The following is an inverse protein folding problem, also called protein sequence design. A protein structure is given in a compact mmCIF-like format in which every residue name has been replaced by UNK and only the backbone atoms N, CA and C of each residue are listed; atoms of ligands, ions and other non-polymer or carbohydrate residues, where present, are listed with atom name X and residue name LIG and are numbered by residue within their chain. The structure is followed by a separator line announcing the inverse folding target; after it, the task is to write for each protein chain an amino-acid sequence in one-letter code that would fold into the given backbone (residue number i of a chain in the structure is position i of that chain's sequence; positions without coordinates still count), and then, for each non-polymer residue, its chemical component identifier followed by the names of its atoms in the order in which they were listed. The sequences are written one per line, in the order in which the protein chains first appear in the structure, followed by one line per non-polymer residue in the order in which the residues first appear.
data_IF_485419340075
#
_entry.id   IF_485419340075
#
_cell.length_a   1.000
_cell.length_b   1.000
_cell.length_c   1.000
_cell.angle_alpha   90.00
_cell.angle_beta   90.00
_cell.angle_gamma   90.00
#
_symmetry.space_group_name_H-M   'P 1'
#
loop_
_entity.id
_entity.type
_entity.pdbx_description
1 polymer ?
#
# COMPACT_ATOMS: atom_id res chain seq x y z
N UNK A 1 -10.15 8.87 -15.73
CA UNK A 1 -9.91 10.18 -14.84
C UNK A 1 -10.86 9.84 -13.36
N UNK A 2 -10.02 10.95 -12.50
CA UNK A 2 -10.30 11.13 -11.32
C UNK A 2 -11.49 11.69 -11.49
N UNK A 3 -12.35 11.65 -10.77
CA UNK A 3 -13.54 12.80 -10.91
C UNK A 3 -13.65 13.58 -9.56
N UNK A 4 -13.05 13.20 -7.91
CA UNK A 4 -12.97 13.71 -7.10
C UNK A 4 -12.14 13.12 -5.68
N UNK A 5 -11.68 13.84 -4.93
CA UNK A 5 -10.45 13.03 -3.80
C UNK A 5 -11.04 14.26 -3.00
N UNK A 6 -11.63 13.41 -1.87
CA UNK A 6 -11.38 14.20 -0.54
C UNK A 6 -10.34 13.49 0.64
N UNK A 7 -9.07 14.42 1.20
CA UNK A 7 -8.40 14.14 1.75
C UNK A 7 -8.31 15.00 3.11
N UNK A 8 -8.28 14.73 3.98
CA UNK A 8 -8.04 15.36 5.20
C UNK A 8 -7.07 14.80 6.61
N UNK A 9 -7.04 15.46 7.02
CA UNK A 9 -5.55 15.39 8.06
C UNK A 9 -6.49 15.65 9.46
N UNK A 10 -7.04 15.00 10.47
CA UNK A 10 -7.80 15.08 11.61
C UNK A 10 -7.38 14.16 12.55
N UNK A 11 -7.16 14.64 13.66
CA UNK A 11 -7.03 13.56 14.79
C UNK A 11 -8.27 12.81 15.03
N UNK A 12 -9.63 13.23 14.63
CA UNK A 12 -11.14 12.43 15.28
C UNK A 12 -11.25 11.41 14.48
N UNK A 13 -12.27 10.47 14.69
CA UNK A 13 -12.74 9.57 14.76
C UNK A 13 -13.05 9.00 13.00
N UNK A 14 -12.53 8.40 12.28
CA UNK A 14 -12.28 8.14 11.26
C UNK A 14 -13.73 7.30 10.54
N UNK A 15 -14.44 6.58 11.40
CA UNK A 15 -15.61 5.86 11.29
C UNK A 15 -16.69 7.19 11.12
N UNK A 16 -16.90 8.03 11.79
CA UNK A 16 -18.35 8.80 11.51
C UNK A 16 -17.53 9.73 10.17
N UNK A 17 -16.76 10.62 9.81
CA UNK A 17 -16.26 11.44 8.48
C UNK A 17 -16.42 10.34 7.86
N UNK A 18 -15.65 9.00 7.29
CA UNK A 18 -15.92 8.38 5.91
C UNK A 18 -17.71 8.75 4.97
N UNK A 19 -18.21 8.12 6.08
CA UNK A 19 -20.17 8.67 5.25
C UNK A 19 -19.73 10.01 5.10
N UNK A 20 -19.92 10.83 6.10
CA UNK A 20 -20.34 12.13 5.72
C UNK A 20 -19.18 13.25 4.73
N UNK A 21 -17.72 12.31 4.67
CA UNK A 21 -17.22 13.13 3.21
C UNK A 21 -17.63 12.31 2.04
N UNK A 22 -18.19 10.96 2.00
CA UNK A 22 -18.67 10.12 0.89
C UNK A 22 -19.70 11.07 0.39
N UNK A 23 -20.90 11.08 1.52
CA UNK A 23 -22.01 12.05 1.09
C UNK A 23 -21.95 12.76 -0.05
N UNK A 24 -20.97 14.15 1.07
CA UNK A 24 -20.58 15.25 0.30
C UNK A 24 -20.00 15.24 -1.23
N UNK A 25 -19.05 14.00 -0.89
CA UNK A 25 -18.52 13.76 -2.63
C UNK A 25 -19.51 13.45 -3.84
N UNK A 26 -20.61 12.39 -3.27
CA UNK A 26 -21.56 12.15 -3.97
C UNK A 26 -22.43 13.36 -4.41
N UNK A 27 -22.49 14.36 -3.92
CA UNK A 27 -23.87 15.09 -3.87
C UNK A 27 -23.01 16.32 -4.99
N UNK A 28 -21.59 16.39 -3.94
CA UNK A 28 -20.93 17.25 -5.76
C UNK A 28 -20.98 17.15 -6.67
N UNK A 29 -20.97 15.48 -7.29
CA UNK A 29 -21.16 15.36 -8.37
C UNK A 29 -21.55 14.74 -9.15
N UNK A 30 -22.95 15.04 -8.24
CA UNK A 30 -24.39 14.18 -8.57
C UNK A 30 -24.33 13.25 -9.13
N UNK A 31 -23.56 11.84 -7.73
CA UNK A 31 -23.93 10.40 -8.23
C UNK A 31 -24.06 10.09 -7.19
N UNK A 32 -24.60 8.64 -7.81
CA UNK A 32 -24.94 7.41 -6.40
C UNK A 32 -24.20 6.59 -6.05
N UNK A 33 -23.99 5.92 -5.44
CA UNK A 33 -23.55 4.61 -5.03
C UNK A 33 -23.74 3.48 -6.10
N UNK A 34 -25.14 3.34 -5.80
CA UNK A 34 -25.11 2.92 -7.23
C UNK A 34 -24.91 2.68 -8.56
N UNK A 35 -24.37 3.86 -8.83
CA UNK A 35 -23.91 4.40 -10.39
C UNK A 35 -22.09 4.03 -10.52
N UNK A 36 -21.97 3.28 -9.35
CA UNK A 36 -20.43 2.69 -9.51
C UNK A 36 -20.56 0.98 -9.70
N UNK A 37 -19.66 0.84 -10.94
CA UNK A 37 -19.42 -0.66 -11.21
C UNK A 37 -18.52 -1.05 -9.77
N UNK A 38 -17.59 -0.59 -9.60
CA UNK A 38 -16.58 -1.50 -8.27
C UNK A 38 -16.50 -0.46 -7.74
N UNK A 39 -16.15 -1.18 -6.15
CA UNK A 39 -15.55 -0.56 -4.84
C UNK A 39 -14.18 -1.15 -4.81
N UNK A 40 -13.29 0.06 -4.64
CA UNK A 40 -11.80 -0.52 -4.04
C UNK A 40 -11.67 0.10 -2.45
N UNK A 41 -10.52 -0.40 -2.14
CA UNK A 41 -9.94 -0.23 -0.65
C UNK A 41 -8.73 -0.32 -0.05
N UNK A 42 -8.28 0.18 0.73
CA UNK A 42 -6.85 -0.38 1.18
C UNK A 42 -7.51 -1.42 1.88
N UNK A 43 -6.66 -2.49 1.81
CA UNK A 43 -6.54 -3.81 2.41
C UNK A 43 -5.18 -3.98 3.27
N UNK A 44 -4.18 -2.93 3.39
CA UNK A 44 -3.48 -2.67 4.72
C UNK A 44 -1.96 -3.03 3.38
N UNK A 45 -1.16 -2.69 4.55
CA UNK A 45 -1.03 -2.44 6.38
C UNK A 45 -1.41 -1.41 6.47
N UNK A 46 -1.69 -0.82 7.62
CA UNK A 46 -1.85 0.62 8.35
C UNK A 46 -2.40 0.46 9.22
N UNK A 47 -3.44 1.24 9.66
CA UNK A 47 -4.18 1.91 10.99
C UNK A 47 -5.00 0.73 11.33
N UNK A 48 -4.82 -0.25 11.84
CA UNK A 48 -5.82 -1.67 12.57
C UNK A 48 -7.62 -0.69 12.16
N UNK A 49 -7.85 -0.13 13.09
CA UNK A 49 -8.63 0.83 13.57
C UNK A 49 -9.40 1.11 12.04
N UNK A 50 -8.56 2.06 10.84
CA UNK A 50 -8.74 2.41 9.89
C UNK A 50 -9.16 1.47 9.08
N UNK A 51 -8.16 0.40 9.04
CA UNK A 51 -8.43 -0.71 7.93
C UNK A 51 -9.69 -1.54 8.26
N UNK A 52 -10.17 -1.45 9.44
CA UNK A 52 -11.41 -2.82 9.59
C UNK A 52 -12.91 -1.45 9.27
N UNK A 53 -12.76 -0.12 9.32
CA UNK A 53 -13.47 1.18 8.78
C UNK A 53 -13.68 0.76 7.81
N UNK A 54 -12.38 0.74 6.68
CA UNK A 54 -12.39 1.37 5.35
C UNK A 54 -13.45 0.10 4.81
N UNK A 55 -12.72 -1.39 5.21
CA UNK A 55 -12.90 -2.54 4.60
C UNK A 55 -14.56 -2.96 4.61
N UNK A 56 -14.82 -2.53 5.87
CA UNK A 56 -16.74 -2.62 6.94
C UNK A 56 -17.30 -1.82 5.51
N UNK A 57 -16.94 -0.57 5.65
CA UNK A 57 -17.75 0.27 4.57
C UNK A 57 -17.90 -0.06 3.01
N UNK A 58 -16.39 -0.42 2.96
CA UNK A 58 -16.66 -0.91 0.98
C UNK A 58 -17.56 -2.20 1.11
N UNK A 59 -17.12 -3.04 1.72
CA UNK A 59 -17.79 -4.05 1.61
C UNK A 59 -19.22 -3.68 2.06
N UNK A 60 -19.54 -3.77 2.66
CA UNK A 60 -21.16 -2.67 2.83
C UNK A 60 -21.75 -2.49 1.95
N UNK A 61 -21.07 -1.44 1.41
CA UNK A 61 -21.36 -0.52 -0.67
C UNK A 61 -21.17 -1.82 -1.35
N UNK A 62 -20.97 -2.67 -1.29
CA UNK A 62 -20.59 -3.60 -2.66
C UNK A 62 -21.64 -4.86 -2.57
N UNK A 63 -21.87 -4.77 -1.00
CA UNK A 63 -23.12 -6.07 -0.92
C UNK A 63 -24.47 -5.19 -1.22
N UNK A 64 -24.80 -4.33 -0.81
CA UNK A 64 -26.04 -3.70 -1.21
C UNK A 64 -26.28 -3.34 -2.48
N UNK A 65 -25.17 -2.89 -3.18
CA UNK A 65 -25.26 -2.57 -5.06
C UNK A 65 -24.65 -3.53 -5.35
N UNK A 66 -24.91 -4.75 -5.29
CA UNK A 66 -24.61 -5.84 -5.71
C UNK A 66 -23.60 -6.05 -6.90
N UNK A 67 -22.15 -5.10 -6.20
CA UNK A 67 -21.29 -4.67 -7.14
C UNK A 67 -19.60 -5.58 -6.57
N UNK A 68 -18.72 -5.89 -7.44
CA UNK A 68 -17.62 -6.13 -6.73
C UNK A 68 -16.65 -5.13 -6.22
N UNK A 69 -16.01 -5.86 -5.30
CA UNK A 69 -14.72 -5.10 -4.46
C UNK A 69 -13.20 -5.97 -4.81
N UNK A 70 -12.33 -4.71 -4.94
CA UNK A 70 -11.29 -5.16 -4.45
C UNK A 70 -10.18 -4.54 -3.42
N UNK A 71 -9.52 -5.16 -2.77
CA UNK A 71 -8.24 -4.92 -1.94
C UNK A 71 -7.11 -4.65 -2.77
N UNK A 72 -6.61 -3.66 -2.49
CA UNK A 72 -4.99 -3.35 -2.91
C UNK A 72 -4.50 -2.74 -1.60
N UNK A 73 -3.05 -3.69 -1.67
CA UNK A 73 -2.33 -3.02 -0.63
C UNK A 73 -1.78 -1.76 -0.75
N UNK A 74 -1.73 -1.40 0.45
CA UNK A 74 -1.39 0.12 0.28
C UNK A 74 0.33 0.51 0.01
N UNK A 75 1.13 -0.58 0.34
CA UNK A 75 2.48 -0.64 0.22
C UNK A 75 2.96 -0.73 -1.88
N UNK A 76 1.86 -1.75 -2.31
CA UNK A 76 1.32 -1.50 -3.62
C UNK A 76 1.25 -0.18 -4.37
N UNK A 77 -0.03 0.65 -3.79
CA UNK A 77 -0.24 1.65 -4.22
C UNK A 77 0.64 2.82 -3.80
N UNK A 78 1.70 2.71 -3.22
CA UNK A 78 2.91 3.52 -2.63
C UNK A 78 3.75 3.42 -3.91
N UNK A 79 3.98 1.98 -4.47
CA UNK A 79 4.99 1.55 -5.31
C UNK A 79 4.51 2.36 -6.69
N UNK A 80 3.50 1.84 -6.80
CA UNK A 80 2.27 2.76 -8.46
C UNK A 80 2.45 4.06 -8.51
N UNK A 81 2.94 4.94 -7.53
CA UNK A 81 2.75 6.10 -7.88
C UNK A 81 4.55 7.03 -8.08
N UNK A 82 5.26 5.67 -8.33
CA UNK A 82 6.72 6.44 -8.52
C UNK A 82 6.78 5.98 -9.93
N UNK A 83 7.77 6.98 -9.99
CA UNK A 83 8.19 7.60 -11.93
C UNK A 83 9.45 6.75 -11.87
N UNK A 84 10.20 6.16 -10.79
CA UNK A 84 11.63 5.82 -11.35
C UNK A 84 11.08 4.29 -12.68
N UNK A 85 12.24 4.26 -13.02
CA UNK A 85 12.07 3.18 -14.20
C UNK A 85 13.14 2.19 -13.81
N UNK A 86 12.92 1.45 -12.14
CA UNK A 86 13.74 0.84 -11.86
C UNK A 86 13.06 -1.16 -11.64
N UNK A 87 13.97 -1.49 -11.75
CA UNK A 87 13.69 -3.35 -11.91
C UNK A 87 12.87 -3.59 -10.75
N UNK A 88 13.36 -2.93 -9.17
CA UNK A 88 12.96 -3.20 -7.95
C UNK A 88 12.47 -2.17 -7.15
N UNK A 89 11.15 -2.15 -6.62
CA UNK A 89 10.87 -1.27 -5.90
C UNK A 89 10.54 -1.39 -4.55
N UNK A 90 10.78 -0.88 -3.50
CA UNK A 90 10.63 -0.90 -2.11
C UNK A 90 9.88 -0.13 -1.75
N UNK A 91 8.17 0.06 -1.55
CA UNK A 91 7.25 0.77 -1.45
C UNK A 91 7.60 0.39 0.61
N UNK A 92 7.89 1.77 0.90
CA UNK A 92 7.64 1.65 2.19
C UNK A 92 7.01 2.78 3.18
N UNK A 93 6.38 2.48 4.64
CA UNK A 93 4.82 3.07 5.21
C UNK A 93 5.88 3.50 6.72
N UNK A 94 5.40 4.48 7.34
CA UNK A 94 5.92 4.36 8.61
C UNK A 94 4.66 3.38 9.82
N UNK A 95 5.00 2.35 10.01
CA UNK A 95 4.44 1.34 10.79
C UNK A 95 3.56 1.92 12.17
N UNK A 96 4.65 3.06 12.95
CA UNK A 96 4.91 3.27 14.21
C UNK A 96 5.28 2.72 14.90
N UNK A 97 5.45 3.76 16.28
CA UNK A 97 6.59 2.66 17.66
C UNK A 97 7.88 2.80 16.64
N UNK A 98 8.33 3.10 15.97
CA UNK A 98 9.69 3.21 15.41
C UNK A 98 9.68 2.01 14.34
N UNK A 99 9.15 1.44 13.89
CA UNK A 99 8.93 0.15 13.09
C UNK A 99 8.61 0.99 11.39
N UNK A 100 8.67 0.14 10.51
CA UNK A 100 8.16 0.37 8.97
C UNK A 100 7.49 -0.72 8.18
N UNK A 101 6.91 -0.18 7.73
CA UNK A 101 6.04 -1.83 6.82
C UNK A 101 6.56 -1.33 5.24
N UNK A 102 7.10 -2.53 4.54
CA UNK A 102 7.83 -2.66 3.41
C UNK A 102 7.71 -3.59 2.96
N UNK A 103 7.06 -3.42 1.59
CA UNK A 103 7.65 -5.13 0.68
C UNK A 103 8.65 -4.75 -0.51
N UNK A 104 8.93 -5.86 -1.18
CA UNK A 104 9.56 -5.83 -2.65
C UNK A 104 8.49 -6.23 -3.15
N UNK A 105 8.83 -5.22 -4.73
CA UNK A 105 7.37 -5.50 -6.02
C UNK A 105 8.91 -5.02 -6.94
N UNK A 106 8.17 -6.01 -8.23
CA UNK A 106 8.57 -5.76 -9.39
C UNK A 106 7.52 -5.24 -10.72
N UNK A 107 8.26 -4.44 -11.25
CA UNK A 107 7.39 -3.89 -12.53
C UNK A 107 6.93 -5.76 -12.95
N UNK A 108 5.68 -5.79 -13.75
CA UNK A 108 5.59 -6.61 -14.61
C UNK A 108 4.45 -6.15 -16.32
N UNK A 109 4.47 -7.35 -16.78
CA UNK A 109 3.69 -6.70 -18.16
C UNK A 109 2.32 -6.30 -17.92
N UNK A 110 1.56 -6.17 -16.60
CA UNK A 110 0.65 -5.77 -15.89
C UNK A 110 0.49 -5.15 -14.85
N UNK A 111 0.79 -4.34 -14.26
CA UNK A 111 1.50 -3.44 -13.13
C UNK A 111 2.14 -4.01 -12.51
N UNK A 112 2.01 -4.47 -11.20
CA UNK A 112 3.43 -5.16 -10.18
C UNK A 112 3.17 -6.12 -9.37
N UNK A 113 4.39 -6.99 -9.38
CA UNK A 113 4.22 -8.18 -8.45
C UNK A 113 4.88 -8.25 -7.18
N UNK A 114 4.28 -8.89 -6.06
CA UNK A 114 5.14 -8.77 -4.59
C UNK A 114 6.16 -9.97 -4.76
N UNK A 115 7.18 -9.43 -4.72
CA UNK A 115 8.23 -10.61 -4.35
C UNK A 115 8.81 -11.16 -3.04
N UNK A 116 8.49 -12.09 -2.53
CA UNK A 116 8.19 -12.56 -1.53
C UNK A 116 6.68 -12.30 -0.50
N UNK A 117 7.05 -11.23 0.38
CA UNK A 117 6.02 -10.60 1.50
C UNK A 117 5.82 -9.21 1.63
N UNK A 118 4.98 -8.60 2.12
CA UNK A 118 4.92 -7.72 3.28
C UNK A 118 5.55 -7.72 4.62
N UNK A 119 6.45 -7.07 5.42
CA UNK A 119 7.13 -6.85 6.58
C UNK A 119 6.88 -6.01 6.96
N UNK A 120 6.76 -5.63 8.23
CA UNK A 120 7.21 -4.53 9.38
C UNK A 120 8.62 -5.15 10.16
N UNK A 121 9.28 -4.59 10.34
CA UNK A 121 10.46 -4.28 10.70
C UNK A 121 11.13 -3.18 11.44
N UNK A 122 12.23 -3.30 12.51
CA UNK A 122 13.08 -2.12 13.10
C UNK A 122 13.85 -1.36 11.59
N UNK A 123 14.25 -0.27 12.10
CA UNK A 123 14.93 0.52 10.96
C UNK A 123 16.61 -0.48 10.85
N UNK A 124 16.62 -0.91 11.49
CA UNK A 124 18.40 -1.75 11.31
C UNK A 124 17.55 -3.18 11.02
N UNK A 125 16.80 -4.03 10.78
CA UNK A 125 16.21 -5.23 10.00
C UNK A 125 15.75 -4.25 8.60
N UNK A 126 15.14 -3.38 8.76
CA UNK A 126 15.23 -2.74 7.13
C UNK A 126 16.87 -2.51 6.61
N UNK A 127 17.77 -2.32 7.11
CA UNK A 127 18.72 -1.93 6.62
C UNK A 127 19.27 -3.37 6.10
N UNK A 128 18.94 -4.09 7.07
CA UNK A 128 20.18 -5.40 6.65
C UNK A 128 19.14 -6.37 5.38
N UNK A 129 17.70 -6.40 5.56
CA UNK A 129 16.94 -6.57 4.16
C UNK A 129 17.59 -5.91 3.14
N UNK A 130 17.73 -4.38 2.82
CA UNK A 130 18.06 -3.39 1.95
C UNK A 130 19.48 -4.19 1.31
N UNK A 131 20.31 -4.41 2.11
CA UNK A 131 21.86 -5.02 2.30
C UNK A 131 21.31 -6.30 1.34
N UNK A 132 20.97 -7.35 1.96
CA UNK A 132 20.38 -8.69 1.51
C UNK A 132 20.25 -8.54 -0.09
N UNK A 133 18.98 -7.67 -0.40
CA UNK A 133 18.55 -7.68 -1.78
C UNK A 133 19.40 -7.01 -2.43
N UNK A 134 20.63 -5.84 -2.32
CA UNK A 134 21.84 -5.39 -2.79
C UNK A 134 22.95 -6.51 -3.17
N UNK A 135 22.84 -7.44 -2.77
CA UNK A 135 24.07 -8.68 -2.83
C UNK A 135 22.75 -10.26 -3.63
N UNK A 136 21.53 -10.36 -3.29
CA UNK A 136 21.04 -11.20 -4.30
C UNK A 136 21.06 -11.04 -5.69
N UNK A 137 21.72 -9.91 -6.77
CA UNK A 137 21.54 -9.33 -8.11
C UNK A 137 22.97 -10.05 -8.60
N UNK A 138 23.38 -10.99 -7.87
CA UNK A 138 24.58 -11.48 -8.21
C UNK A 138 24.33 -12.81 -8.92
N UNK A 139 23.54 -13.53 -8.73
CA UNK A 139 23.49 -14.98 -8.80
C UNK A 139 22.12 -15.64 -10.02
N UNK A 140 21.43 -14.68 -10.46
CA UNK A 140 20.76 -15.28 -11.83
C UNK A 140 20.46 -14.14 -12.41
N UNK A 141 21.35 -14.89 -14.20
CA UNK A 141 20.86 -14.50 -15.38
C UNK A 141 22.25 -13.43 -16.27
N UNK A 142 22.80 -13.67 -16.69
CA UNK A 142 23.94 -13.76 -18.03
C UNK A 142 23.66 -12.40 -18.73
N UNK A 143 24.09 -11.10 -18.35
CA UNK A 143 23.77 -10.06 -19.38
C UNK A 143 23.00 -9.08 -18.44
N UNK A 144 22.35 -9.07 -16.86
CA UNK A 144 21.19 -8.09 -16.44
C UNK A 144 22.39 -7.05 -15.86
N UNK A 145 21.91 -5.63 -15.96
CA UNK A 145 22.50 -4.99 -15.05
C UNK A 145 22.14 -5.18 -13.92
N UNK A 146 23.00 -4.85 -12.57
CA UNK A 146 22.72 -5.28 -11.37
C UNK A 146 21.03 -5.08 -10.92
N UNK A 147 20.83 -5.67 -10.67
CA UNK A 147 19.05 -5.06 -9.85
C UNK A 147 19.08 -4.00 -8.97
N UNK A 148 19.28 -2.52 -9.61
CA UNK A 148 19.02 -1.30 -8.62
C UNK A 148 17.55 -1.50 -8.07
N UNK A 149 17.43 -1.26 -6.87
CA UNK A 149 16.53 -0.89 -6.19
C UNK A 149 15.84 0.88 -5.65
N UNK A 150 14.61 0.87 -5.82
CA UNK A 150 14.40 2.39 -5.61
C UNK A 150 13.37 2.48 -4.40
N UNK A 151 13.58 2.89 -3.39
CA UNK A 151 12.50 2.73 -2.37
C UNK A 151 11.63 4.45 -2.61
N UNK A 152 10.44 4.16 -2.32
CA UNK A 152 9.06 4.85 -2.27
C UNK A 152 8.29 4.78 -1.05
N UNK A 153 8.19 6.29 -0.64
CA UNK A 153 7.45 6.80 0.22
C UNK A 153 6.84 7.66 0.27
N UNK A 154 6.00 8.07 1.19
CA UNK A 154 5.30 9.42 1.50
C UNK A 154 5.42 10.01 2.85
N UNK A 155 6.53 9.17 3.94
CA UNK A 155 6.83 9.24 5.03
C UNK A 155 7.95 9.93 5.65
N UNK A 156 7.69 11.24 5.75
CA UNK A 156 8.80 11.62 6.73
C UNK A 156 10.01 11.14 6.99
N UNK A 157 9.45 10.40 8.10
CA UNK A 157 10.10 9.26 9.25
C UNK A 157 11.09 8.55 8.48
N UNK A 158 10.57 7.23 7.11
CA UNK A 158 11.04 6.70 6.20
C UNK A 158 12.33 7.54 5.83
N UNK A 159 11.86 8.34 5.13
CA UNK A 159 12.67 9.73 4.62
C UNK A 159 14.01 9.63 5.12
N UNK A 160 14.13 9.70 6.74
CA UNK A 160 15.16 10.21 7.35
C UNK A 160 15.51 8.80 7.94
N UNK A 161 15.21 7.84 8.12
CA UNK A 161 15.86 6.50 8.31
C UNK A 161 16.56 6.11 7.04
N UNK A 162 16.03 6.52 5.68
CA UNK A 162 16.66 6.04 4.36
C UNK A 162 17.85 6.57 4.56
N UNK A 163 17.93 8.41 4.73
CA UNK A 163 18.93 9.12 4.66
C UNK A 163 20.37 8.89 5.34
N UNK A 164 19.73 8.13 6.40
CA UNK A 164 21.35 7.99 7.37
C UNK A 164 21.43 6.57 6.87
N UNK A 165 20.82 5.62 6.55
CA UNK A 165 21.60 4.53 5.54
C UNK A 165 22.33 4.31 4.61
N UNK A 166 22.00 5.56 4.19
CA UNK A 166 22.63 5.67 2.31
C UNK A 166 24.10 5.86 2.26
N UNK A 167 24.65 6.31 3.84
CA UNK A 167 25.88 5.96 3.69
C UNK A 167 26.73 4.61 3.36
N UNK A 168 25.92 3.91 3.61
CA UNK A 168 26.00 2.17 3.89
C UNK A 168 25.44 1.48 2.63
N UNK A 169 24.36 2.43 1.84
CA UNK A 169 23.85 1.56 0.86
C UNK A 169 24.67 1.30 -0.31
N UNK A 170 24.86 0.07 -1.15
CA UNK A 170 26.26 -0.33 -2.05
C UNK A 170 25.19 0.10 -3.08
N UNK A 171 26.33 0.36 -4.32
CA UNK A 171 26.20 0.27 -5.93
C UNK A 171 24.85 0.01 -6.11
N UNK A 172 23.52 -0.43 -5.99
CA UNK A 172 22.62 -1.10 -5.81
C UNK A 172 20.83 -0.47 -5.23
N UNK A 173 21.63 0.71 -4.57
CA UNK A 173 20.60 1.60 -4.00
C UNK A 173 20.60 2.72 -5.36
N UNK A 174 19.78 2.68 -5.89
CA UNK A 174 18.65 3.75 -7.32
C UNK A 174 18.76 5.45 -7.09
N UNK A 175 17.52 5.33 -5.69
CA UNK A 175 17.33 6.47 -5.02
C UNK A 175 16.15 6.35 -4.28
N UNK A 176 15.77 7.24 -3.97
CA UNK A 176 14.94 7.43 -3.05
C UNK A 176 13.45 8.62 -3.36
N UNK A 177 12.66 8.22 -3.71
CA UNK A 177 11.18 8.90 -4.05
C UNK A 177 9.94 9.13 -2.64
N UNK A 178 10.07 10.47 -3.07
CA UNK A 178 9.29 11.23 -1.90
C UNK A 178 7.58 11.24 -2.85
N UNK A 179 6.65 10.73 -2.28
CA UNK A 179 5.14 10.36 -3.23
C UNK A 179 3.81 10.94 -2.49
N UNK A 180 2.76 10.78 -3.35
CA UNK A 180 1.91 11.56 -1.95
C UNK A 180 1.28 10.45 -1.07
N UNK A 181 0.93 11.25 -0.09
CA UNK A 181 0.63 10.33 0.55
C UNK A 181 -0.91 10.12 0.68
N UNK A 182 -1.80 10.51 -0.27
CA UNK A 182 -3.13 9.84 -0.36
C UNK A 182 -3.29 9.07 -1.61
N UNK A 183 -3.33 7.64 -1.49
CA UNK A 183 -3.55 7.01 -1.99
C UNK A 183 -4.60 6.40 -2.82
N UNK A 184 -6.12 7.06 -2.60
CA UNK A 184 -7.22 6.62 -3.29
C UNK A 184 -7.32 6.31 -4.71
N UNK A 185 -6.32 7.46 -5.15
CA UNK A 185 -6.16 7.60 -6.65
C UNK A 185 -5.76 6.41 -7.20
N UNK A 186 -4.22 5.79 -6.45
CA UNK A 186 -3.63 5.01 -6.84
C UNK A 186 -4.84 3.27 -6.89
N UNK A 187 -5.03 3.09 -5.78
CA UNK A 187 -5.76 2.33 -5.47
C UNK A 187 -6.91 1.61 -6.03
N UNK A 188 -7.83 2.54 -6.72
CA UNK A 188 -8.75 3.02 -7.85
C UNK A 188 -8.39 2.62 -9.31
N UNK A 189 -7.11 3.03 -9.53
CA UNK A 189 -6.29 2.30 -10.94
C UNK A 189 -6.26 1.27 -10.22
N UNK A 190 -5.47 1.00 -9.79
CA UNK A 190 -5.29 -0.56 -9.69
C UNK A 190 -6.22 -1.75 -9.67
N UNK A 191 -6.77 -1.86 -8.38
CA UNK A 191 -8.59 -2.02 -8.67
C UNK A 191 -9.05 -2.09 -9.63
N UNK A 192 -9.29 -1.05 -11.06
CA UNK A 192 -9.87 -1.27 -12.26
C UNK A 192 -8.97 -1.96 -12.49
N UNK A 193 -7.89 -2.28 -13.16
CA UNK A 193 -7.08 -2.76 -13.79
C UNK A 193 -6.98 -4.47 -13.66
N UNK A 194 -7.27 -4.49 -12.64
CA UNK A 194 -7.43 -5.87 -11.58
C UNK A 194 -9.11 -6.11 -11.99
N UNK A 195 -9.88 -5.84 -11.96
CA UNK A 195 -11.79 -6.12 -12.55
C UNK A 195 -11.54 -5.83 -13.73
N UNK A 196 -11.19 -5.59 -14.77
CA UNK A 196 -10.74 -5.99 -16.25
C UNK A 196 -10.20 -7.10 -16.52
N UNK A 197 -9.75 -7.87 -15.50
CA UNK A 197 -9.51 -9.24 -15.61
C UNK A 197 -10.37 -9.96 -14.87
N UNK A 198 -10.73 -9.87 -14.53
CA UNK A 198 -11.58 -10.20 -13.65
C UNK A 198 -10.80 -10.71 -12.16
N UNK A 199 -10.33 -10.08 -11.46
CA UNK A 199 -9.54 -10.40 -10.41
C UNK A 199 -10.25 -9.46 -9.39
N UNK A 200 -11.15 -10.02 -8.81
CA UNK A 200 -11.91 -9.28 -8.13
C UNK A 200 -12.67 -10.32 -7.01
N UNK A 201 -13.24 -9.42 -5.94
CA UNK A 201 -13.53 -10.48 -4.77
C UNK A 201 -14.98 -10.35 -4.77
N UNK A 202 -15.38 -10.64 -3.74
CA UNK A 202 -17.20 -10.03 -3.30
C UNK A 202 -16.81 -9.55 -1.85
N UNK A 203 -17.74 -9.13 -1.16
CA UNK A 203 -17.70 -8.68 0.56
C UNK A 203 -17.41 -9.88 1.39
N UNK A 204 -17.77 -10.66 0.94
CA UNK A 204 -17.23 -11.73 1.93
C UNK A 204 -16.32 -12.53 1.83
N UNK A 205 -15.69 -13.15 0.85
CA UNK A 205 -14.02 -13.08 0.60
C UNK A 205 -13.13 -12.00 0.88
N UNK A 206 -13.01 -10.68 0.57
CA UNK A 206 -12.09 -9.93 1.02
C UNK A 206 -12.00 -9.61 2.35
N UNK A 207 -10.49 -9.45 2.91
CA UNK A 207 -9.97 -9.84 3.70
C UNK A 207 -8.90 -8.67 4.04
N UNK A 208 -8.50 -8.13 5.09
CA UNK A 208 -7.75 -7.41 5.72
C UNK A 208 -5.81 -7.99 5.68
N UNK A 209 -4.85 -7.08 5.04
CA UNK A 209 -3.88 -7.59 4.75
C UNK A 209 -3.02 -7.44 6.50
N UNK A 210 -3.05 -7.99 7.38
CA UNK A 210 -2.38 -7.96 8.75
C UNK A 210 -0.86 -8.01 8.53
N UNK A 211 0.15 -7.31 8.34
CA UNK A 211 1.29 -7.57 8.24
C UNK A 211 1.94 -7.50 9.43
N UNK A 212 1.25 -6.59 10.61
CA UNK A 212 1.56 -6.67 11.87
C UNK A 212 0.34 -7.60 12.68
N UNK A 213 0.67 -8.29 13.28
CA UNK A 213 -0.50 -8.95 14.05
C UNK A 213 -0.90 -8.12 15.48
N UNK A 214 -1.72 -8.11 15.92
CA UNK A 214 -2.64 -7.78 17.19
C UNK A 214 -1.82 -7.41 18.11
N UNK A 215 -1.97 -6.75 18.89
CA UNK A 215 -1.19 -6.31 20.00
C UNK A 215 -1.71 -7.25 21.55
N UNK A 216 -3.30 -7.60 21.07
CA UNK A 216 -3.58 -8.86 21.68
C UNK A 216 -3.46 -10.07 21.44
N UNK A 217 -3.11 -10.61 20.14
CA UNK A 217 -2.31 -11.87 19.75
C UNK A 217 -0.75 -11.92 20.07
N UNK A 218 -0.48 -10.64 20.28
CA UNK A 218 1.64 -10.49 21.09
C UNK A 218 0.79 -11.20 22.62
N UNK A 219 0.09 -10.39 23.31
CA UNK A 219 0.37 -10.76 24.67
C UNK A 219 -0.39 -12.36 25.11
N UNK A 220 -1.24 -12.97 24.06
CA UNK A 220 -1.39 -14.07 24.16
C UNK A 220 -0.70 -15.22 23.94
N UNK A 221 0.88 -14.97 23.65
CA UNK A 221 1.49 -16.10 23.57
C UNK A 221 2.56 -15.85 24.73
N UNK A 222 2.81 -14.46 25.57
CA UNK A 222 3.65 -14.08 26.73
C UNK A 222 2.58 -14.81 28.34
N UNK A 223 1.57 -15.72 27.57
CA UNK A 223 1.34 -15.66 28.99
C UNK A 223 0.97 -17.33 29.22
#
# INVERSE_FOLDING_TARGET
ITLGVISTRAEENYSSRIFRHLEFLLSDLTLKLADFDLFAVSAGPGSFTGLRVGLTAAKGWAEVNGKPVVGVSALEAVAFQTRADSAVLVPALDARRGQIYFGVYRPAAVGLVLDGGEFVVTPDEFAEKLGALAHSGDNDHAGGERGAFHIVTPDASVVAVVSRLTSNLTASFAGLEIVPSVLAPSIGRIAHARALRGDVSDALTLDANYVRRTDAEMRWKDG
#
